data_IF_191540240215
#
_entry.id   IF_191540240215
#
_cell.length_a   1.000
_cell.length_b   1.000
_cell.length_c   1.000
_cell.angle_alpha   90.00
_cell.angle_beta   90.00
_cell.angle_gamma   90.00
#
_symmetry.space_group_name_H-M   'P 1'
#
loop_
_entity.id
_entity.type
_entity.pdbx_description
1 polymer ?
#
# COMPACT_ATOMS: atom_id res chain seq x y z
N UNK A 1 -9.43 17.82 10.33
CA UNK A 1 -10.22 19.12 9.82
C UNK A 1 -9.92 20.44 10.32
N UNK A 2 -8.36 20.76 10.30
CA UNK A 2 -8.48 22.42 11.09
C UNK A 2 -8.27 23.14 9.89
N UNK A 3 -7.87 23.13 8.87
CA UNK A 3 -7.92 23.72 7.61
C UNK A 3 -9.21 24.59 7.58
N UNK A 4 -10.19 23.51 6.83
CA UNK A 4 -11.60 23.82 6.36
C UNK A 4 -12.16 24.99 7.54
N UNK A 5 -12.09 24.31 8.95
CA UNK A 5 -12.88 25.50 9.62
C UNK A 5 -12.25 26.04 9.54
N UNK A 6 -10.74 26.78 9.67
CA UNK A 6 -10.17 27.61 9.76
C UNK A 6 -10.62 28.90 8.55
N UNK A 7 -10.25 28.17 7.40
CA UNK A 7 -11.05 29.01 6.14
C UNK A 7 -12.24 29.11 6.39
N UNK A 8 -13.57 28.45 6.96
CA UNK A 8 -14.35 29.01 6.76
C UNK A 8 -14.97 29.92 7.95
N UNK A 9 -14.12 29.86 9.22
CA UNK A 9 -14.86 30.43 10.25
C UNK A 9 -13.65 31.95 10.31
N UNK A 10 -12.42 32.15 10.05
CA UNK A 10 -11.59 32.87 10.43
C UNK A 10 -11.54 33.85 9.29
N UNK A 11 -12.23 33.83 7.89
CA UNK A 11 -12.51 34.47 6.88
C UNK A 11 -13.29 35.19 6.39
N UNK A 12 -13.32 36.26 5.29
CA UNK A 12 -14.68 36.36 4.93
C UNK A 12 -14.84 35.91 3.91
N UNK A 13 -16.33 35.95 3.37
CA UNK A 13 -17.42 35.07 2.84
C UNK A 13 -16.94 34.30 1.40
N UNK A 14 -15.96 35.74 0.73
CA UNK A 14 -15.53 35.66 -0.71
C UNK A 14 -13.87 34.51 -0.80
N UNK A 15 -13.14 35.01 0.78
CA UNK A 15 -12.59 34.04 0.57
C UNK A 15 -12.50 32.47 0.75
N UNK A 16 -13.34 32.95 1.72
CA UNK A 16 -14.18 31.29 2.53
C UNK A 16 -14.40 30.52 1.03
N UNK A 17 -15.43 30.91 0.61
CA UNK A 17 -15.72 30.65 -0.78
C UNK A 17 -14.43 29.62 -1.48
N UNK A 18 -13.80 30.51 -2.42
CA UNK A 18 -12.66 30.17 -3.41
C UNK A 18 -12.00 29.61 -2.22
N UNK A 19 -11.58 29.77 -0.75
CA UNK A 19 -10.46 28.46 -0.41
C UNK A 19 -10.81 27.59 0.10
N UNK A 20 -12.55 26.74 0.51
CA UNK A 20 -13.02 26.02 0.00
C UNK A 20 -12.75 25.02 -1.10
N UNK A 21 -13.84 25.66 -2.08
CA UNK A 21 -13.51 25.32 -3.50
C UNK A 21 -12.02 24.80 -4.31
N UNK A 22 -10.93 25.43 -4.14
CA UNK A 22 -10.30 25.37 -4.36
C UNK A 22 -9.51 24.39 -3.05
N UNK A 23 -9.40 24.10 -2.06
CA UNK A 23 -9.62 22.78 -1.10
C UNK A 23 -10.17 22.05 -1.69
N UNK A 24 -11.27 21.92 -2.16
CA UNK A 24 -11.77 20.90 -2.93
C UNK A 24 -11.43 20.23 -4.60
N UNK A 25 -10.89 21.08 -4.74
CA UNK A 25 -10.58 20.60 -5.96
C UNK A 25 -9.01 20.26 -6.36
N UNK A 26 -8.48 20.73 -5.71
CA UNK A 26 -7.25 19.95 -5.07
C UNK A 26 -7.35 18.59 -4.69
N UNK A 27 -8.14 18.43 -3.88
CA UNK A 27 -8.50 16.90 -3.28
C UNK A 27 -8.72 16.30 -4.09
N UNK A 28 -10.23 16.63 -4.80
CA UNK A 28 -10.62 15.59 -6.10
C UNK A 28 -9.66 15.74 -7.71
N UNK A 29 -8.71 16.25 -7.59
CA UNK A 29 -7.44 15.97 -8.63
C UNK A 29 -6.90 14.52 -7.96
N UNK A 30 -6.11 14.95 -6.51
CA UNK A 30 -5.69 13.98 -6.11
C UNK A 30 -6.32 12.50 -5.84
N UNK A 31 -7.38 12.53 -5.53
CA UNK A 31 -8.03 11.16 -5.50
C UNK A 31 -8.16 10.93 -7.27
N UNK A 32 -8.80 11.26 -7.92
CA UNK A 32 -8.84 11.02 -9.31
C UNK A 32 -7.46 10.40 -9.87
N UNK A 33 -6.63 10.96 -9.50
CA UNK A 33 -5.11 10.52 -9.98
C UNK A 33 -4.85 9.25 -9.15
N UNK A 34 -5.09 8.90 -7.79
CA UNK A 34 -5.37 7.90 -7.30
C UNK A 34 -5.70 6.60 -7.40
N UNK A 35 -7.21 6.67 -7.56
CA UNK A 35 -7.81 5.79 -7.98
C UNK A 35 -7.88 5.39 -9.47
N UNK A 36 -7.08 6.08 -10.48
CA UNK A 36 -6.93 6.00 -11.77
C UNK A 36 -5.75 5.16 -11.67
N UNK A 37 -4.51 5.67 -11.05
CA UNK A 37 -3.24 4.89 -10.86
C UNK A 37 -3.75 3.05 -10.16
N UNK A 38 -4.04 3.41 -9.09
CA UNK A 38 -4.99 1.99 -8.41
C UNK A 38 -5.87 0.84 -9.67
N UNK A 39 -6.23 1.30 -10.31
CA UNK A 39 -7.17 0.85 -11.48
C UNK A 39 -6.50 0.18 -12.97
N UNK A 40 -5.59 1.13 -12.98
CA UNK A 40 -4.64 0.79 -13.97
C UNK A 40 -3.63 0.21 -13.76
N UNK A 41 -2.94 0.07 -12.62
CA UNK A 41 -2.01 -1.17 -12.15
C UNK A 41 -2.92 -2.81 -11.78
N UNK A 42 -3.85 -2.62 -11.46
CA UNK A 42 -4.51 -3.56 -11.40
C UNK A 42 -5.32 -3.83 -12.58
N UNK A 43 -5.48 -3.20 -13.76
CA UNK A 43 -5.61 -3.70 -14.88
C UNK A 43 -4.53 -4.37 -15.36
N UNK A 44 -3.31 -4.00 -15.61
CA UNK A 44 -2.12 -3.70 -16.52
C UNK A 44 -1.59 -5.28 -15.75
N UNK A 45 -1.49 -4.84 -14.53
CA UNK A 45 -0.36 -6.00 -13.54
C UNK A 45 -1.02 -7.26 -12.89
N UNK A 46 -2.41 -7.04 -12.63
CA UNK A 46 -3.50 -8.25 -12.64
C UNK A 46 -4.38 -8.83 -13.53
N UNK A 47 -5.27 -8.11 -14.21
CA UNK A 47 -5.96 -8.60 -14.99
C UNK A 47 -5.48 -9.14 -16.32
N UNK A 48 -4.48 -8.91 -16.97
CA UNK A 48 -3.84 -8.34 -18.15
C UNK A 48 -3.62 -10.19 -17.73
N UNK A 49 -2.15 -10.72 -16.80
CA UNK A 49 -1.21 -11.29 -17.04
C UNK A 49 -2.19 -12.58 -16.27
N UNK A 50 -3.10 -12.41 -15.54
CA UNK A 50 -3.62 -13.88 -14.79
C UNK A 50 -4.80 -13.90 -15.28
N UNK A 51 -5.72 -13.08 -16.27
CA UNK A 51 -7.04 -13.37 -16.37
C UNK A 51 -7.22 -13.49 -18.24
N UNK A 52 -6.70 -12.62 -18.97
CA UNK A 52 -6.81 -12.81 -20.23
C UNK A 52 -5.12 -12.01 -20.75
N UNK A 53 -4.19 -12.60 -20.95
CA UNK A 53 -3.23 -12.19 -21.65
C UNK A 53 -2.89 -11.66 -22.83
N UNK A 54 -4.23 -11.82 -23.86
CA UNK A 54 -4.29 -10.95 -25.05
C UNK A 54 -5.16 -9.69 -25.09
N UNK A 55 -5.42 -9.33 -23.83
CA UNK A 55 -6.49 -8.41 -23.76
C UNK A 55 -6.44 -7.03 -24.76
N UNK A 56 -6.95 -6.67 -25.47
CA UNK A 56 -6.81 -5.53 -26.28
C UNK A 56 -6.85 -4.32 -25.55
N UNK A 57 -6.77 -3.12 -25.71
CA UNK A 57 -6.51 -1.68 -25.67
C UNK A 57 -8.04 -1.18 -24.90
N UNK A 58 -8.72 -1.49 -25.96
CA UNK A 58 -10.18 -1.63 -25.45
C UNK A 58 -11.37 -2.03 -24.71
N UNK A 59 -10.55 -3.35 -24.21
CA UNK A 59 -10.67 -4.22 -23.22
C UNK A 59 -10.42 -3.74 -21.61
N UNK A 60 -8.84 -3.06 -22.26
CA UNK A 60 -7.75 -2.99 -20.50
C UNK A 60 -9.02 -1.53 -20.50
N UNK A 61 -9.54 -0.61 -21.33
CA UNK A 61 -10.09 0.67 -20.99
C UNK A 61 -11.43 0.35 -20.21
N UNK A 62 -11.92 -0.44 -20.33
CA UNK A 62 -13.46 -1.25 -20.14
C UNK A 62 -12.99 -1.75 -18.94
N UNK A 63 -12.30 -2.30 -18.45
CA UNK A 63 -11.95 -2.62 -16.79
C UNK A 63 -10.99 -2.25 -15.68
N UNK A 64 -10.54 -1.22 -16.41
CA UNK A 64 -9.90 0.31 -15.52
C UNK A 64 -11.22 0.75 -15.14
N UNK A 65 -12.20 1.45 -16.45
CA UNK A 65 -13.09 1.74 -15.79
C UNK A 65 -14.33 0.79 -14.96
N UNK A 66 -14.16 -0.01 -14.87
CA UNK A 66 -14.95 -1.15 -13.91
C UNK A 66 -14.24 -0.87 -12.58
N UNK A 67 -13.01 -0.83 -12.87
CA UNK A 67 -11.99 -0.96 -11.43
C UNK A 67 -12.10 0.25 -11.13
N UNK A 68 -12.44 1.49 -11.84
CA UNK A 68 -12.31 2.81 -11.18
C UNK A 68 -13.98 2.93 -10.03
N UNK A 69 -14.61 2.15 -10.48
CA UNK A 69 -15.79 2.46 -9.73
C UNK A 69 -15.58 1.28 -8.65
N UNK A 70 -15.06 0.17 -8.31
CA UNK A 70 -14.91 -0.93 -7.09
C UNK A 70 -13.40 -0.11 -6.64
N UNK A 71 -12.86 0.82 -6.94
CA UNK A 71 -11.81 1.22 -5.93
C UNK A 71 -12.46 2.29 -5.29
N UNK A 72 -13.39 3.06 -6.14
CA UNK A 72 -13.75 4.06 -5.76
C UNK A 72 -15.13 4.23 -4.68
N UNK A 73 -15.43 3.07 -4.69
CA UNK A 73 -16.99 2.98 -3.91
C UNK A 73 -16.13 2.53 -2.74
N UNK A 74 -15.25 1.59 -2.68
CA UNK A 74 -14.34 0.49 -1.59
C UNK A 74 -13.50 1.65 -0.65
N UNK A 75 -12.62 2.58 -1.32
CA UNK A 75 -12.09 3.65 -0.54
C UNK A 75 -13.25 4.74 0.14
N UNK A 76 -14.61 5.06 -0.54
CA UNK A 76 -15.77 5.36 -0.47
C UNK A 76 -16.28 4.91 1.13
N UNK A 77 -16.14 3.89 1.33
CA UNK A 77 -17.08 2.98 2.52
C UNK A 77 -15.74 2.36 3.04
N UNK A 78 -14.79 3.08 3.04
CA UNK A 78 -13.44 2.85 4.30
C UNK A 78 -13.34 4.35 4.58
N UNK A 79 -13.70 5.24 4.00
CA UNK A 79 -13.46 6.51 4.71
C UNK A 79 -14.83 6.98 5.73
N UNK A 80 -16.15 6.45 5.52
CA UNK A 80 -17.31 6.38 6.16
C UNK A 80 -17.23 5.69 7.49
N UNK A 81 -16.59 4.54 7.24
CA UNK A 81 -16.24 3.95 8.71
C UNK A 81 -14.81 4.36 9.75
N UNK A 82 -13.42 4.61 8.51
CA UNK A 82 -12.76 5.45 9.46
C UNK A 82 -12.83 6.57 10.22
N UNK A 83 -12.58 7.11 11.57
CA UNK A 83 -12.77 8.19 12.25
C UNK A 83 -11.70 9.06 12.39
N UNK A 84 -10.31 8.91 11.72
CA UNK A 84 -8.91 9.52 12.16
C UNK A 84 -8.34 9.11 10.13
N UNK A 85 -8.25 10.05 9.43
CA UNK A 85 -7.51 10.10 8.75
C UNK A 85 -5.74 10.23 8.87
N UNK A 86 -5.17 10.67 10.10
CA UNK A 86 -4.08 10.25 10.48
C UNK A 86 -3.73 8.64 10.84
N UNK A 87 -5.12 8.06 11.01
CA UNK A 87 -4.52 7.01 11.47
C UNK A 87 -4.79 5.38 10.58
N UNK A 88 -5.34 6.37 9.10
CA UNK A 88 -5.06 5.74 7.55
C UNK A 88 -4.02 6.14 6.69
N UNK A 89 -3.22 7.19 7.08
CA UNK A 89 -2.12 7.58 6.75
C UNK A 89 -1.20 6.63 7.18
N UNK A 90 -1.04 6.71 8.59
CA UNK A 90 -0.13 5.75 9.05
C UNK A 90 -0.22 4.48 9.09
N UNK A 91 -1.42 4.00 8.52
CA UNK A 91 -1.58 2.06 8.40
C UNK A 91 -1.32 2.16 7.13
N UNK A 92 -1.07 3.06 6.22
CA UNK A 92 -0.69 2.88 4.30
C UNK A 92 0.88 2.97 4.54
N UNK A 93 1.10 3.60 5.35
CA UNK A 93 2.77 4.29 5.44
C UNK A 93 3.47 2.90 6.29
N UNK A 94 2.83 2.33 6.93
CA UNK A 94 2.81 0.94 7.77
C UNK A 94 3.37 -0.18 6.72
N UNK A 95 2.16 -0.31 5.61
CA UNK A 95 2.35 -1.42 4.77
C UNK A 95 3.40 -1.10 3.79
N UNK A 96 3.62 0.50 2.92
CA UNK A 96 4.97 0.74 2.51
C UNK A 96 5.60 0.17 3.04
N UNK A 97 6.05 0.84 4.37
CA UNK A 97 7.51 0.15 5.02
C UNK A 97 7.64 -1.44 5.33
N UNK A 98 7.14 -1.89 5.91
CA UNK A 98 7.12 -3.31 6.24
C UNK A 98 6.96 -4.33 4.99
N UNK A 99 5.93 -4.07 3.76
CA UNK A 99 6.06 -4.91 2.99
C UNK A 99 6.75 -4.17 1.95
N UNK A 100 6.19 -3.45 1.24
CA UNK A 100 7.18 -2.89 0.26
C UNK A 100 7.83 -2.76 0.03
N UNK A 101 8.87 -2.05 1.08
CA UNK A 101 10.01 -1.49 0.98
C UNK A 101 11.35 -2.43 1.07
N UNK A 102 10.88 -3.71 1.78
CA UNK A 102 11.69 -4.51 1.55
C UNK A 102 11.79 -5.04 0.41
N UNK A 103 10.75 -5.30 -0.70
CA UNK A 103 10.62 -5.65 -2.07
C UNK A 103 11.24 -4.84 -2.99
N UNK A 104 11.07 -3.61 -2.51
CA UNK A 104 11.94 -2.79 -3.84
C UNK A 104 13.28 -2.51 -3.63
N UNK A 105 13.70 -2.29 -2.15
CA UNK A 105 15.04 -2.70 -2.26
C UNK A 105 16.21 -3.73 -2.43
N UNK A 106 15.44 -5.06 -2.30
CA UNK A 106 15.82 -5.86 -3.12
C UNK A 106 15.61 -6.02 -4.63
N UNK A 107 14.86 -5.63 -5.08
CA UNK A 107 14.53 -5.84 -6.54
C UNK A 107 15.66 -4.54 -7.33
N UNK A 108 15.62 -3.09 -6.55
CA UNK A 108 17.24 -2.06 -7.08
C UNK A 108 18.28 -2.88 -6.90
N UNK A 109 18.57 -2.82 -6.00
CA UNK A 109 19.99 -3.37 -5.38
C UNK A 109 20.34 -4.87 -5.11
N UNK A 110 19.85 -5.55 -4.83
CA UNK A 110 20.07 -7.54 -5.22
C UNK A 110 20.08 -7.78 -6.52
N UNK A 111 20.95 -8.04 -7.59
CA UNK A 111 21.07 -8.56 -8.38
C UNK A 111 20.80 -10.03 -8.63
N UNK A 112 20.52 -10.76 -7.52
CA UNK A 112 20.36 -11.86 -7.38
C UNK A 112 19.13 -12.39 -6.45
N UNK A 113 18.53 -11.11 -6.04
CA UNK A 113 16.69 -11.51 -5.89
C UNK A 113 16.51 -11.98 -6.76
N UNK A 114 15.28 -13.24 -6.54
CA UNK A 114 14.60 -13.88 -7.15
C UNK A 114 12.60 -14.25 -6.46
N UNK A 115 11.86 -14.48 -7.72
CA UNK A 115 10.41 -14.72 -7.40
C UNK A 115 10.33 -15.49 -6.08
N UNK A 116 11.39 -16.47 -5.74
CA UNK A 116 10.63 -17.51 -4.41
C UNK A 116 11.01 -16.54 -3.33
N UNK A 117 12.37 -16.06 -2.93
CA UNK A 117 12.71 -15.01 -2.04
C UNK A 117 11.80 -14.08 -2.18
N UNK A 118 11.06 -13.38 -3.01
CA UNK A 118 10.08 -11.91 -2.85
C UNK A 118 8.60 -12.43 -2.29
N UNK A 119 8.36 -13.39 -3.12
CA UNK A 119 7.01 -14.29 -2.38
C UNK A 119 7.01 -14.89 -0.42
N UNK A 120 8.42 -15.09 -0.69
CA UNK A 120 8.87 -15.71 0.85
C UNK A 120 9.04 -14.69 1.93
N UNK A 121 9.60 -13.84 1.49
CA UNK A 121 9.49 -12.46 2.24
C UNK A 121 8.63 -11.69 2.44
N UNK A 122 7.32 -11.79 1.67
CA UNK A 122 6.47 -10.96 1.48
C UNK A 122 5.61 -12.20 1.99
N UNK A 123 5.41 -13.23 2.55
CA UNK A 123 4.45 -13.83 3.12
C UNK A 123 5.20 -14.06 5.23
N UNK A 124 6.46 -13.53 4.93
CA UNK A 124 6.99 -13.43 6.33
C UNK A 124 6.85 -12.25 6.97
N UNK A 125 6.84 -10.84 5.92
CA UNK A 125 6.21 -9.92 6.42
C UNK A 125 4.99 -9.24 6.54
N UNK A 126 4.34 -10.30 5.95
CA UNK A 126 2.88 -10.28 6.09
C UNK A 126 2.38 -10.58 7.25
N UNK A 127 2.64 -11.86 7.68
CA UNK A 127 2.81 -12.61 8.80
C UNK A 127 2.53 -11.76 10.07
N UNK A 128 4.35 -11.69 10.58
CA UNK A 128 4.57 -10.80 11.06
C UNK A 128 3.38 -9.65 11.38
N UNK A 129 3.80 -9.04 10.79
CA UNK A 129 2.83 -7.43 10.29
C UNK A 129 1.35 -7.75 10.84
N UNK A 130 0.79 -8.36 10.74
CA UNK A 130 -0.83 -8.35 10.98
C UNK A 130 -1.25 -9.39 12.13
N UNK A 131 0.01 -10.33 12.56
CA UNK A 131 0.58 -10.78 14.02
C UNK A 131 0.03 -9.91 15.18
N UNK A 132 0.64 -8.46 14.31
CA UNK A 132 0.68 -7.77 15.84
C UNK A 132 -0.54 -7.09 15.94
N UNK A 133 -1.39 -7.41 15.61
CA UNK A 133 -2.69 -7.07 15.19
C UNK A 133 -3.05 -5.74 14.11
N UNK A 134 -4.06 -4.74 14.77
CA UNK A 134 -4.46 -3.33 13.75
C UNK A 134 -5.69 -2.99 13.80
N UNK A 135 -6.03 -1.93 15.59
CA UNK A 135 -6.81 -1.37 15.85
C UNK A 135 -7.68 -0.89 14.96
N UNK A 136 -7.00 -0.71 14.02
CA UNK A 136 -7.95 0.73 12.85
C UNK A 136 -8.75 -0.55 11.61
N UNK A 137 -8.46 -1.67 11.60
CA UNK A 137 -8.71 -2.76 10.61
C UNK A 137 -10.01 -3.45 11.72
N UNK A 138 -9.61 -3.58 12.97
CA UNK A 138 -10.27 -4.24 14.45
C UNK A 138 -9.71 -5.69 14.26
N UNK A 139 -8.32 -5.80 13.58
CA UNK A 139 -7.89 -7.45 13.84
C UNK A 139 -7.30 -7.40 14.97
N UNK A 140 -7.48 -8.69 16.23
CA UNK A 140 -7.03 -8.97 17.14
C UNK A 140 -5.28 -9.34 16.90
N UNK A 141 -4.91 -8.78 18.31
CA UNK A 141 -3.67 -9.46 18.04
C UNK A 141 -3.22 -10.74 18.06
N UNK A 142 -2.91 -12.02 16.69
CA UNK A 142 -2.67 -13.23 16.72
C UNK A 142 -1.18 -13.69 17.57
N UNK A 143 -0.22 -12.97 17.17
CA UNK A 143 1.28 -13.37 18.16
C UNK A 143 1.27 -12.47 19.91
N UNK A 144 1.80 -13.36 20.05
CA UNK A 144 2.14 -12.62 21.54
C UNK A 144 3.53 -12.15 21.58
N UNK A 145 3.59 -10.83 20.95
CA UNK A 145 4.68 -9.72 21.00
C UNK A 145 5.49 -9.14 22.79
N UNK A 146 6.55 -9.55 23.15
CA UNK A 146 7.37 -8.93 23.95
C UNK A 146 6.80 -7.66 24.42
N UNK A 147 6.99 -7.24 25.52
CA UNK A 147 6.61 -5.82 25.93
C UNK A 147 5.39 -5.34 25.94
N UNK A 148 4.27 -5.69 26.33
CA UNK A 148 3.20 -5.58 26.12
C UNK A 148 3.06 -4.77 27.59
N UNK A 149 2.64 -3.58 27.12
CA UNK A 149 2.22 -2.14 28.36
C UNK A 149 0.88 -2.70 28.95
N UNK A 150 0.88 -3.15 30.26
CA UNK A 150 0.10 -3.98 31.22
C UNK A 150 -1.11 -2.95 31.44
N UNK A 151 -1.08 -1.01 31.32
CA UNK A 151 -2.10 -0.17 31.39
C UNK A 151 -2.82 -0.05 29.92
N UNK A 152 -2.09 0.25 28.95
CA UNK A 152 -2.88 0.71 27.89
C UNK A 152 -3.06 -1.02 27.01
N UNK A 153 -2.25 -2.05 26.99
CA UNK A 153 -2.62 -3.04 26.16
C UNK A 153 -2.18 -2.73 24.92
N UNK A 154 -0.83 -1.68 24.51
CA UNK A 154 -0.33 -1.24 23.28
C UNK A 154 1.42 -2.32 23.53
N UNK A 155 1.75 -2.80 22.18
CA UNK A 155 2.67 -3.45 22.12
C UNK A 155 4.18 -2.55 21.67
N UNK A 156 5.04 -2.51 22.74
CA UNK A 156 5.86 -1.28 22.92
C UNK A 156 6.92 -2.09 22.29
N UNK A 157 7.06 -3.44 21.78
CA UNK A 157 8.22 -3.65 21.12
C UNK A 157 7.93 -3.54 19.59
N UNK A 158 8.95 -3.32 18.86
CA UNK A 158 8.92 -2.74 17.21
C UNK A 158 9.03 -3.72 16.18
N UNK A 159 7.74 -3.73 16.69
CA UNK A 159 7.18 -5.48 15.48
C UNK A 159 7.46 -5.12 14.45
N UNK A 160 6.93 -4.03 13.56
CA UNK A 160 6.80 -3.30 12.40
C UNK A 160 8.18 -3.34 11.97
N UNK A 161 9.40 -3.03 12.80
CA UNK A 161 10.83 -3.15 12.18
C UNK A 161 11.33 -4.56 12.58
N UNK A 162 10.80 -5.15 13.02
CA UNK A 162 11.11 -6.43 13.17
C UNK A 162 10.35 -7.71 11.53
N UNK A 163 9.01 -7.03 11.25
CA UNK A 163 8.41 -7.56 10.48
C UNK A 163 9.40 -7.21 9.36
N UNK A 164 10.01 -5.69 8.85
CA UNK A 164 10.56 -5.20 7.68
C UNK A 164 11.70 -6.12 7.51
N UNK A 165 12.72 -5.87 8.58
CA UNK A 165 14.08 -6.97 8.68
C UNK A 165 13.96 -8.40 8.69
N UNK A 166 12.73 -8.93 9.23
CA UNK A 166 12.70 -10.32 8.67
C UNK A 166 12.15 -10.59 7.45
N UNK A 167 11.05 -9.77 6.72
CA UNK A 167 11.01 -10.07 5.18
C UNK A 167 12.21 -9.81 4.55
N UNK A 168 12.94 -8.79 4.56
CA UNK A 168 14.00 -8.30 3.85
C UNK A 168 15.28 -9.56 4.26
N UNK A 169 15.42 -9.82 4.94
CA UNK A 169 16.54 -10.82 5.65
C UNK A 169 15.80 -12.53 4.81
N UNK A 170 14.85 -12.64 4.76
CA UNK A 170 13.82 -13.71 4.33
C UNK A 170 13.99 -13.84 2.88
N UNK A 171 14.40 -12.71 2.17
CA UNK A 171 14.05 -12.49 0.44
C UNK A 171 15.43 -12.75 0.09
N UNK A 172 16.84 -12.77 0.74
CA UNK A 172 17.81 -12.14 0.94
C UNK A 172 18.22 -14.11 1.11
N UNK A 173 18.39 -14.03 1.76
CA UNK A 173 18.50 -15.52 2.37
C UNK A 173 17.94 -16.75 1.45
N UNK A 174 16.21 -16.79 1.37
CA UNK A 174 15.61 -17.33 0.23
C UNK A 174 16.05 -17.66 -0.97
N UNK A 175 16.10 -16.21 -1.84
CA UNK A 175 16.65 -16.12 -2.82
C UNK A 175 18.23 -16.74 -3.29
N UNK A 176 19.60 -16.96 -2.17
CA UNK A 176 20.43 -17.24 -2.32
C UNK A 176 20.28 -18.88 -2.23
N UNK A 177 19.50 -19.38 -1.53
CA UNK A 177 19.53 -20.78 -1.44
C UNK A 177 18.94 -21.32 -2.79
N UNK A 178 17.82 -20.81 -3.29
CA UNK A 178 16.95 -21.16 -4.56
C UNK A 178 17.35 -20.74 -5.80
N UNK A 179 18.74 -20.23 -5.63
CA UNK A 179 19.60 -19.62 -7.21
C UNK A 179 18.96 -20.99 -8.21
N UNK A 180 19.78 -21.71 -7.69
CA UNK A 180 19.55 -23.26 -8.29
C UNK A 180 18.36 -23.80 -9.49
N UNK A 181 17.51 -23.23 -8.66
CA UNK A 181 16.19 -23.49 -9.33
C UNK A 181 15.40 -22.30 -9.71
N UNK A 182 15.36 -21.08 -9.59
CA UNK A 182 15.49 -19.94 -10.09
C UNK A 182 16.04 -18.56 -10.15
N UNK A 183 16.68 -18.76 -11.31
CA UNK A 183 18.08 -17.66 -11.24
C UNK A 183 17.36 -16.38 -11.53
N UNK A 184 18.11 -15.48 -10.66
CA UNK A 184 17.62 -14.19 -11.05
C UNK A 184 17.28 -13.40 -12.50
N UNK A 185 16.01 -13.04 -12.38
CA UNK A 185 15.88 -12.03 -13.78
C UNK A 185 16.66 -10.74 -13.69
N UNK A 186 17.38 -10.05 -14.90
CA UNK A 186 17.58 -9.24 -14.61
C UNK A 186 16.46 -8.24 -15.21
N UNK A 187 16.36 -6.92 -14.84
CA UNK A 187 14.92 -6.18 -15.24
C UNK A 187 15.75 -5.97 -16.73
N UNK A 188 14.31 -5.97 -17.78
CA UNK A 188 14.54 -5.92 -18.69
C UNK A 188 15.16 -4.44 -18.85
N UNK A 189 15.52 -4.18 -19.46
CA UNK A 189 16.05 -2.55 -19.93
C UNK A 189 14.55 -2.22 -20.76
N UNK A 190 13.73 -1.40 -19.70
CA UNK A 190 13.08 -0.92 -21.16
C UNK A 190 13.21 -0.25 -22.23
N UNK A 191 13.36 -1.08 -23.81
CA UNK A 191 13.58 -0.48 -24.85
C UNK A 191 12.67 0.71 -24.89
N UNK A 192 13.60 1.68 -24.83
CA UNK A 192 13.77 3.26 -25.57
C UNK A 192 12.93 2.86 -26.62
N UNK A 193 11.23 3.00 -26.65
CA UNK A 193 10.67 2.85 -28.00
C UNK A 193 9.99 4.80 -27.63
#
# INVERSE_FOLDING_TARGET
>A
LVLPFVLRYLTGPVVASIGLGALAAAVMSSVDSSVLSASSMGAWNIYRPLVNPSADSVTLARVIRRLVLIVGTAATLIALQVQSVYALWFLCSDFVYCILFPQLVTALFDTRANRYGSIAGLAVSFALRFGGGEPVLGIPRLFPYPMIDPGSGAVLFPFRTTAMLAGLLTIVAVSRFTQRICPPRPLAQLAEE
#
